data_IF_029766754816
#
_entry.id   IF_029766754816
#
_cell.length_a   1.000
_cell.length_b   1.000
_cell.length_c   1.000
_cell.angle_alpha   90.00
_cell.angle_beta   90.00
_cell.angle_gamma   90.00
#
_symmetry.space_group_name_H-M   'P 1'
#
loop_
_entity.id
_entity.type
_entity.pdbx_description
1 polymer ?
#
# COMPACT_ATOMS: atom_id res chain seq x y z
N UNK A 1 7.57 -20.26 5.97
CA UNK A 1 7.29 -20.67 4.55
C UNK A 1 6.14 -20.30 3.48
N UNK A 2 4.85 -20.57 3.60
CA UNK A 2 4.04 -20.59 3.24
C UNK A 2 3.63 -18.75 2.76
N UNK A 3 4.16 -17.75 3.66
CA UNK A 3 3.76 -16.04 3.37
C UNK A 3 4.68 -15.86 2.70
N UNK A 4 6.08 -16.38 2.81
CA UNK A 4 7.08 -16.26 1.90
C UNK A 4 6.87 -16.39 0.50
N UNK A 5 6.30 -17.66 0.33
CA UNK A 5 6.68 -18.07 -1.55
C UNK A 5 5.02 -17.18 -1.79
N UNK A 6 4.32 -16.56 -0.82
CA UNK A 6 3.13 -16.23 -1.72
C UNK A 6 3.89 -14.78 -2.31
N UNK A 7 4.81 -14.11 -1.48
CA UNK A 7 5.05 -12.79 -1.64
C UNK A 7 6.32 -12.55 -2.70
N UNK A 8 7.15 -13.51 -2.98
CA UNK A 8 7.77 -14.42 -3.98
C UNK A 8 6.78 -14.20 -5.27
N UNK A 9 5.75 -15.19 -5.62
CA UNK A 9 4.60 -14.97 -6.53
C UNK A 9 4.46 -13.67 -6.82
N UNK A 10 4.06 -12.92 -5.53
CA UNK A 10 3.06 -11.26 -6.01
C UNK A 10 4.33 -10.32 -6.51
N UNK A 11 5.75 -10.76 -6.34
CA UNK A 11 6.65 -9.86 -6.51
C UNK A 11 6.65 -10.03 -8.07
N UNK A 12 6.97 -11.29 -8.65
CA UNK A 12 7.27 -11.52 -9.78
C UNK A 12 5.74 -11.58 -10.95
N UNK A 13 4.51 -11.39 -9.99
CA UNK A 13 3.57 -11.21 -11.09
C UNK A 13 3.06 -9.66 -11.02
N UNK A 14 4.08 -8.66 -10.16
CA UNK A 14 3.96 -7.59 -10.14
C UNK A 14 5.29 -6.69 -11.07
N UNK A 15 6.57 -7.05 -11.09
CA UNK A 15 7.10 -7.19 -11.89
C UNK A 15 6.82 -7.68 -13.48
N UNK A 16 6.42 -8.91 -13.50
CA UNK A 16 5.11 -9.05 -14.78
C UNK A 16 4.44 -7.89 -15.37
N UNK A 17 3.61 -7.47 -14.77
CA UNK A 17 2.46 -6.19 -14.77
C UNK A 17 3.61 -4.90 -15.29
N UNK A 18 4.51 -4.80 -14.19
CA UNK A 18 5.24 -3.72 -14.70
C UNK A 18 5.99 -3.44 -15.82
N UNK A 19 6.43 -4.63 -16.17
CA UNK A 19 6.81 -4.92 -17.54
C UNK A 19 6.26 -4.62 -18.93
N UNK A 20 4.85 -5.26 -18.91
CA UNK A 20 3.49 -5.19 -20.22
C UNK A 20 3.14 -3.74 -19.72
N UNK A 21 3.40 -2.92 -19.03
CA UNK A 21 2.44 -1.47 -18.87
C UNK A 21 3.43 -0.44 -19.93
N UNK A 22 2.64 -0.82 -20.61
CA UNK A 22 2.61 0.45 -21.76
C UNK A 22 2.65 2.00 -21.16
N UNK A 23 3.96 2.24 -21.28
CA UNK A 23 3.93 4.46 -20.56
C UNK A 23 4.00 4.83 -21.56
N UNK A 24 2.66 5.67 -21.95
CA UNK A 24 3.16 6.85 -22.76
C UNK A 24 2.91 8.33 -22.41
N UNK A 25 3.24 9.00 -23.25
CA UNK A 25 3.55 10.36 -22.97
C UNK A 25 2.20 11.29 -23.23
N UNK A 26 1.35 11.48 -22.26
CA UNK A 26 0.18 11.65 -22.54
C UNK A 26 0.32 13.08 -21.67
N UNK A 27 -0.45 14.21 -22.79
CA UNK A 27 0.02 16.07 -22.80
C UNK A 27 -1.57 15.90 -21.59
N UNK A 28 -2.02 16.60 -20.17
CA UNK A 28 -2.44 17.45 -19.46
C UNK A 28 -2.43 18.73 -19.45
N UNK A 29 -2.89 19.45 -19.79
CA UNK A 29 -3.33 21.07 -20.84
C UNK A 29 -1.30 21.56 -20.89
N UNK A 30 -0.65 21.83 -20.09
CA UNK A 30 0.66 22.21 -20.47
C UNK A 30 1.74 21.26 -20.57
N UNK A 31 1.77 20.37 -19.22
CA UNK A 31 2.50 19.70 -18.83
C UNK A 31 2.83 17.78 -19.67
N UNK A 32 3.51 17.31 -20.05
CA UNK A 32 3.82 16.28 -20.74
C UNK A 32 4.38 15.57 -19.46
N UNK A 33 3.05 14.09 -19.22
CA UNK A 33 3.80 13.22 -18.30
C UNK A 33 3.68 11.85 -18.60
N UNK A 34 4.37 10.91 -18.33
CA UNK A 34 4.20 9.60 -18.78
C UNK A 34 3.32 8.93 -17.68
N UNK A 35 2.27 8.71 -18.62
CA UNK A 35 1.18 7.62 -18.01
C UNK A 35 0.97 6.42 -18.66
N UNK A 36 0.45 5.79 -17.81
CA UNK A 36 -0.34 4.31 -19.15
C UNK A 36 -1.10 4.66 -19.79
N UNK A 37 -0.68 4.18 -20.80
CA UNK A 37 -1.42 4.15 -22.30
C UNK A 37 -2.86 3.72 -22.24
N UNK A 38 -3.13 4.61 -23.24
CA UNK A 38 -5.11 4.24 -22.81
C UNK A 38 -5.63 3.02 -23.87
N UNK A 39 -4.01 1.94 -24.22
CA UNK A 39 -4.22 0.98 -24.95
C UNK A 39 -4.15 -0.36 -24.01
N UNK A 40 -3.72 -0.11 -22.61
CA UNK A 40 -3.28 -1.43 -21.63
C UNK A 40 -4.40 -2.20 -21.45
N UNK A 41 -3.88 -3.62 -21.54
CA UNK A 41 -4.49 -4.93 -21.77
C UNK A 41 -5.45 -4.18 -20.01
N UNK A 42 -6.67 -4.83 -20.58
CA UNK A 42 -7.58 -5.01 -19.41
C UNK A 42 -7.33 -5.82 -17.86
N UNK A 43 -6.23 -6.78 -18.93
CA UNK A 43 -6.17 -7.64 -17.44
C UNK A 43 -4.42 -6.46 -16.67
N UNK A 44 -4.18 -6.08 -17.28
CA UNK A 44 -2.56 -5.42 -16.36
C UNK A 44 -3.44 -4.19 -15.25
N UNK A 45 -4.56 -3.74 -15.83
CA UNK A 45 -5.55 -2.73 -14.64
C UNK A 45 -5.98 -3.44 -13.80
N UNK A 46 -6.73 -4.69 -13.84
CA UNK A 46 -7.22 -5.84 -13.17
C UNK A 46 -6.17 -5.66 -12.32
N UNK A 47 -5.08 -6.22 -12.26
CA UNK A 47 -3.69 -6.89 -11.78
C UNK A 47 -3.02 -5.99 -10.48
N UNK A 48 -3.19 -4.35 -11.48
CA UNK A 48 -2.96 -3.61 -10.74
C UNK A 48 -3.71 -3.37 -9.04
N UNK A 49 -4.80 -3.51 -9.71
CA UNK A 49 -5.99 -2.77 -8.81
C UNK A 49 -5.66 -3.80 -7.64
N UNK A 50 -6.21 -5.63 -7.57
CA UNK A 50 -5.66 -6.46 -7.07
C UNK A 50 -4.38 -6.67 -6.34
N UNK A 51 -3.42 -6.26 -6.54
CA UNK A 51 -1.90 -6.01 -6.05
C UNK A 51 -1.80 -4.70 -4.94
N UNK A 52 -2.92 -3.76 -5.41
CA UNK A 52 -2.93 -2.53 -4.66
C UNK A 52 -3.78 -2.70 -3.41
N UNK A 53 -4.89 -3.31 -3.76
CA UNK A 53 -5.86 -3.19 -2.80
C UNK A 53 -6.26 -4.20 -2.10
N UNK A 54 -5.50 -5.84 -2.67
CA UNK A 54 -5.99 -6.87 -1.43
C UNK A 54 -4.89 -6.64 -0.19
N UNK A 55 -3.74 -6.20 -0.50
CA UNK A 55 -2.57 -6.13 1.22
C UNK A 55 -3.14 -5.15 1.56
N UNK A 56 -3.50 -4.47 0.97
CA UNK A 56 -4.24 -2.89 1.90
C UNK A 56 -5.32 -3.36 3.15
N UNK A 57 -6.24 -3.98 2.34
CA UNK A 57 -7.06 -4.64 3.30
C UNK A 57 -7.03 -5.62 4.00
N UNK A 58 -5.92 -6.67 3.68
CA UNK A 58 -5.48 -6.95 4.41
C UNK A 58 -4.83 -6.88 5.84
N UNK A 59 -4.26 -5.51 5.82
CA UNK A 59 -3.28 -5.10 6.70
C UNK A 59 -4.44 -4.45 7.39
N UNK A 60 -5.17 -3.64 7.24
CA UNK A 60 -6.16 -3.31 8.31
C UNK A 60 -6.75 -4.16 8.68
N UNK A 61 -7.09 -5.48 8.46
CA UNK A 61 -7.65 -6.69 9.18
C UNK A 61 -6.63 -7.05 9.95
N UNK A 62 -5.61 -7.46 10.14
CA UNK A 62 -4.37 -7.32 10.61
C UNK A 62 -4.38 -6.26 12.23
N UNK A 63 -4.47 -4.79 11.61
CA UNK A 63 -4.52 -4.14 12.53
C UNK A 63 -5.98 -3.80 13.42
N UNK A 64 -6.35 -4.02 13.02
CA UNK A 64 -7.92 -4.43 13.83
C UNK A 64 -8.07 -5.16 14.69
N UNK A 65 -7.22 -6.63 14.36
CA UNK A 65 -7.30 -7.76 15.10
C UNK A 65 -5.99 -7.73 16.09
N UNK A 66 -4.87 -6.71 16.09
CA UNK A 66 -3.80 -6.34 16.86
C UNK A 66 -4.34 -5.30 18.04
N UNK A 67 -4.96 -4.24 17.53
CA UNK A 67 -6.06 -3.18 18.21
C UNK A 67 -6.87 -4.12 19.20
N UNK A 68 -7.33 -4.84 18.98
CA UNK A 68 -8.61 -5.62 19.69
C UNK A 68 -7.87 -5.96 21.09
N UNK A 69 -6.57 -7.02 20.28
CA UNK A 69 -6.38 -8.40 21.11
C UNK A 69 -5.54 -7.07 22.27
N UNK A 70 -4.19 -6.64 21.30
CA UNK A 70 -3.45 -6.04 22.54
C UNK A 70 -3.70 -4.73 23.00
N UNK A 71 -5.00 -4.49 23.02
CA UNK A 71 -5.43 -2.59 23.47
C UNK A 71 -4.75 -1.31 22.99
N UNK A 72 -3.68 -2.07 21.68
CA UNK A 72 -3.08 -1.00 21.19
C UNK A 72 -3.41 -0.24 19.28
N UNK A 73 -3.39 0.72 19.66
CA UNK A 73 -4.78 1.16 18.70
C UNK A 73 -3.73 1.75 17.57
N UNK A 74 -1.96 2.12 17.25
CA UNK A 74 -0.94 2.70 16.60
C UNK A 74 -1.37 1.57 15.30
N UNK A 75 -1.07 0.41 15.69
CA UNK A 75 -1.31 -0.38 14.28
C UNK A 75 -2.75 0.12 13.23
N UNK A 76 -3.88 0.54 13.63
CA UNK A 76 -5.07 0.91 13.81
C UNK A 76 -5.16 2.18 13.16
N UNK A 77 -4.37 3.06 13.53
CA UNK A 77 -4.14 4.66 13.18
C UNK A 77 -3.21 4.32 12.11
N UNK A 78 -1.82 3.37 12.11
CA UNK A 78 -1.35 3.24 10.73
C UNK A 78 -2.36 2.72 9.40
N UNK A 79 -2.81 1.18 9.54
CA UNK A 79 -3.39 1.14 8.55
C UNK A 79 -4.82 2.05 8.06
N UNK A 80 -5.39 2.86 8.52
CA UNK A 80 -6.33 3.85 8.71
C UNK A 80 -5.76 5.00 7.59
N UNK A 81 -4.80 5.55 8.36
CA UNK A 81 -3.74 6.68 7.41
C UNK A 81 -3.23 6.00 5.94
N UNK A 82 -3.14 4.47 5.77
CA UNK A 82 -2.83 4.28 4.90
C UNK A 82 -3.97 4.02 3.56
N UNK A 83 -5.07 3.72 4.83
CA UNK A 83 -5.82 3.27 3.55
C UNK A 83 -6.48 4.98 3.05
N UNK A 84 -7.05 5.66 3.71
CA UNK A 84 -6.46 6.91 3.51
C UNK A 84 -5.83 8.06 2.33
N UNK A 85 -4.79 7.60 2.72
CA UNK A 85 -3.66 8.52 1.57
C UNK A 85 -3.74 7.13 0.40
N UNK A 86 -3.82 5.94 0.42
CA UNK A 86 -4.89 5.49 -0.70
C UNK A 86 -5.83 6.08 -1.80
N UNK A 87 -6.80 6.19 -0.67
CA UNK A 87 -8.04 6.86 -1.17
C UNK A 87 -8.02 8.13 -1.86
N UNK A 88 -6.85 9.03 -1.41
CA UNK A 88 -6.95 10.29 -1.87
C UNK A 88 -5.89 10.14 -3.51
N UNK A 89 -5.00 9.25 -3.08
CA UNK A 89 -4.00 8.80 -4.10
C UNK A 89 -5.08 8.80 -5.69
N UNK A 90 -6.35 8.11 -5.86
CA UNK A 90 -6.88 8.05 -6.41
C UNK A 90 -8.10 8.83 -7.12
N UNK A 91 -7.71 10.31 -6.12
CA UNK A 91 -8.62 11.88 -6.43
C UNK A 91 -7.75 12.46 -7.37
N UNK A 92 -6.41 12.25 -6.41
CA UNK A 92 -5.31 13.01 -7.51
C UNK A 92 -3.78 12.36 -8.13
N UNK A 93 -4.45 11.64 -9.01
CA UNK A 93 -3.45 10.72 -10.07
C UNK A 93 -2.60 11.30 -9.81
N UNK A 94 -2.01 12.47 -10.41
CA UNK A 94 -0.88 13.00 -10.07
C UNK A 94 0.49 12.98 -9.12
N UNK A 95 -0.24 12.81 -7.99
CA UNK A 95 0.38 12.79 -6.78
C UNK A 95 0.42 11.16 -5.88
N UNK A 96 -0.17 10.09 -7.43
CA UNK A 96 -1.04 9.27 -6.47
C UNK A 96 0.17 8.34 -5.59
N UNK A 97 1.35 7.79 -6.51
CA UNK A 97 2.49 7.85 -5.97
C UNK A 97 3.07 8.23 -4.95
N UNK A 98 3.33 9.52 -4.60
CA UNK A 98 3.94 10.21 -3.47
C UNK A 98 3.09 9.75 -2.17
N UNK A 99 1.51 10.24 -2.59
CA UNK A 99 0.71 9.80 -1.38
C UNK A 99 0.13 8.42 -1.01
N UNK A 100 0.70 7.37 -1.62
CA UNK A 100 0.75 6.00 -1.58
C UNK A 100 1.79 6.11 -0.42
N UNK A 101 3.09 6.43 -1.09
CA UNK A 101 4.27 6.09 -0.12
C UNK A 101 4.29 6.49 1.69
N UNK A 102 3.68 7.95 1.19
CA UNK A 102 3.57 8.86 2.27
C UNK A 102 2.80 7.94 3.41
N UNK A 103 1.55 6.97 3.19
CA UNK A 103 0.66 6.20 3.80
C UNK A 103 1.40 5.00 4.46
N UNK A 104 2.58 4.19 3.57
CA UNK A 104 3.43 3.53 3.87
C UNK A 104 4.30 3.79 5.56
N UNK A 105 4.98 5.66 4.94
CA UNK A 105 5.97 6.21 5.83
C UNK A 105 4.80 5.77 7.33
N UNK A 106 3.96 6.25 7.14
CA UNK A 106 3.12 6.69 8.83
C UNK A 106 2.79 4.72 9.43
N UNK A 107 2.38 4.01 8.34
CA UNK A 107 2.15 2.83 8.82
C UNK A 107 3.78 2.34 9.68
N UNK A 108 4.91 2.45 8.52
CA UNK A 108 5.79 2.21 9.53
C UNK A 108 6.00 2.95 11.23
N UNK A 109 5.80 4.07 10.80
CA UNK A 109 6.04 5.01 12.38
C UNK A 109 5.43 4.26 13.35
N UNK A 110 4.28 4.03 12.77
CA UNK A 110 3.35 3.41 14.13
C UNK A 110 3.39 2.43 14.26
N UNK A 111 4.09 1.33 13.52
CA UNK A 111 4.66 0.22 13.71
C UNK A 111 6.24 0.13 14.74
N UNK A 112 6.56 1.29 14.29
CA UNK A 112 7.92 1.67 15.52
C UNK A 112 7.32 1.63 16.58
N UNK A 113 6.18 2.87 16.92
CA UNK A 113 5.64 3.14 18.21
C UNK A 113 4.75 2.24 18.65
N UNK A 114 4.54 0.81 17.97
CA UNK A 114 3.54 0.06 18.72
C UNK A 114 4.87 -1.21 19.29
N UNK A 115 6.04 -1.21 18.47
CA UNK A 115 6.85 -2.18 19.08
C UNK A 115 7.67 -1.34 20.25
N UNK A 116 7.72 -0.28 20.23
CA UNK A 116 8.71 0.49 21.49
C UNK A 116 7.95 0.54 22.89
N UNK A 117 6.44 0.14 22.54
CA UNK A 117 5.35 0.60 23.60
C UNK A 117 5.17 -1.20 23.88
N UNK A 118 5.70 -1.97 23.66
CA UNK A 118 5.37 -3.44 23.83
C UNK A 118 6.45 -3.80 24.27
N UNK A 119 7.81 -3.43 23.79
CA UNK A 119 8.60 -3.21 24.88
C UNK A 119 9.10 -2.90 26.01
N UNK A 120 8.31 -1.25 26.30
CA UNK A 120 8.27 -0.74 27.71
C UNK A 120 7.44 -1.71 28.46
N UNK A 121 6.47 -2.19 27.80
CA UNK A 121 5.70 -2.76 28.89
C UNK A 121 6.17 -4.32 29.09
N UNK A 122 7.03 -4.94 28.92
CA UNK A 122 7.88 -6.11 28.57
C UNK A 122 8.50 -6.07 29.41
N UNK A 123 9.44 -4.77 30.03
CA UNK A 123 10.34 -4.69 30.96
C UNK A 123 9.65 -4.07 32.49
N UNK A 124 8.29 -3.94 32.34
CA UNK A 124 7.71 -3.41 33.76
C UNK A 124 7.07 -4.73 34.43
N UNK A 125 7.34 -5.83 33.95
CA UNK A 125 6.68 -7.18 34.07
C UNK A 125 7.64 -7.99 34.65
#
# INVERSE_FOLDING_TARGET
MFITLFTIIFCIFGVIQGAYSDIEIEKTGTIRRYAYSKNIAKWVKISSLIVTIVPMIFLLIISVIIAIKKKNFYMLIGGIMMFLSVGISGTAKEYSFFVSMFGEALLLICLCLFIQKEEKNSIII
#
